data_IF_213069847103
#
_entry.id   IF_213069847103
#
_cell.length_a   1.000
_cell.length_b   1.000
_cell.length_c   1.000
_cell.angle_alpha   90.00
_cell.angle_beta   90.00
_cell.angle_gamma   90.00
#
_symmetry.space_group_name_H-M   'P 1'
#
loop_
_entity.id
_entity.type
_entity.pdbx_description
1 polymer ?
#
# COMPACT_ATOMS: atom_id res chain seq x y z
N UNK A 1 -12.95 -18.73 5.59
CA UNK A 1 -11.48 -18.14 5.39
C UNK A 1 -11.18 -18.29 4.15
N UNK A 2 -11.32 -17.23 3.18
CA UNK A 2 -11.14 -17.36 1.81
C UNK A 2 -9.41 -17.71 1.64
N UNK A 3 -8.68 -17.13 2.02
CA UNK A 3 -6.76 -17.48 2.02
C UNK A 3 -6.74 -18.76 1.55
N UNK A 4 -7.09 -20.00 1.94
CA UNK A 4 -6.40 -21.44 1.62
C UNK A 4 -7.11 -21.49 -0.14
N UNK A 5 -8.25 -21.26 -0.58
CA UNK A 5 -9.05 -21.52 -1.86
C UNK A 5 -7.82 -20.80 -2.73
N UNK A 6 -7.88 -19.67 -2.31
CA UNK A 6 -7.01 -18.45 -3.25
C UNK A 6 -5.27 -19.09 -3.40
N UNK A 7 -4.64 -19.45 -2.76
CA UNK A 7 -3.50 -20.00 -2.92
C UNK A 7 -3.44 -21.17 -3.47
N UNK A 8 -4.80 -22.04 -3.40
CA UNK A 8 -4.62 -23.16 -4.10
C UNK A 8 -4.91 -23.17 -5.74
N UNK A 9 -5.73 -22.28 -5.90
CA UNK A 9 -5.92 -21.85 -7.07
C UNK A 9 -5.09 -20.95 -8.08
N UNK A 10 -4.20 -20.58 -6.98
CA UNK A 10 -3.10 -19.87 -7.82
C UNK A 10 -2.04 -20.82 -8.43
N UNK A 11 -2.10 -22.01 -8.13
CA UNK A 11 -1.82 -23.50 -8.50
C UNK A 11 0.03 -23.37 -8.47
N UNK A 12 0.45 -22.18 -7.87
CA UNK A 12 2.11 -22.19 -7.86
C UNK A 12 2.75 -22.43 -6.29
N UNK A 13 2.05 -22.48 -5.62
CA UNK A 13 2.67 -23.02 -3.80
C UNK A 13 2.34 -23.91 -3.76
N UNK A 14 3.45 -24.63 -3.23
CA UNK A 14 3.41 -26.39 -2.37
C UNK A 14 2.54 -26.12 -1.39
N UNK A 15 1.92 -27.56 -0.69
CA UNK A 15 0.82 -27.63 0.40
C UNK A 15 2.08 -27.02 1.61
N UNK A 16 3.40 -27.38 1.80
CA UNK A 16 4.10 -26.68 2.94
C UNK A 16 4.31 -25.19 2.71
N UNK A 17 4.40 -24.73 1.71
CA UNK A 17 4.43 -23.21 1.38
C UNK A 17 2.87 -22.73 1.73
N UNK A 18 1.66 -22.97 1.15
CA UNK A 18 0.78 -23.01 1.87
C UNK A 18 0.38 -22.51 3.27
N UNK A 19 0.68 -23.60 3.48
CA UNK A 19 0.71 -23.75 5.14
C UNK A 19 1.74 -22.95 5.82
N UNK A 20 2.60 -22.69 5.74
CA UNK A 20 3.56 -22.13 6.23
C UNK A 20 3.20 -20.50 5.88
N UNK A 21 2.42 -19.91 5.39
CA UNK A 21 1.80 -18.56 4.69
C UNK A 21 0.80 -18.22 5.43
N UNK A 22 -0.25 -19.26 5.86
CA UNK A 22 -1.06 -19.35 6.69
C UNK A 22 -0.86 -18.99 8.16
N UNK A 23 0.21 -19.59 8.49
CA UNK A 23 0.36 -19.89 9.85
C UNK A 23 0.93 -18.49 10.21
N UNK A 24 2.01 -18.05 9.21
CA UNK A 24 3.04 -16.58 9.44
C UNK A 24 1.09 -15.27 9.39
N UNK A 25 0.57 -15.48 8.43
CA UNK A 25 -0.69 -14.38 8.69
C UNK A 25 -1.42 -14.55 9.77
N UNK A 26 -1.49 -16.34 10.74
CA UNK A 26 -2.04 -16.14 11.68
C UNK A 26 -1.05 -15.64 13.08
N UNK A 27 0.27 -15.58 12.64
CA UNK A 27 0.88 -15.29 14.22
C UNK A 27 1.16 -13.82 14.24
N UNK A 28 1.09 -13.73 12.78
CA UNK A 28 2.04 -11.82 12.87
C UNK A 28 0.84 -10.96 12.42
N UNK A 29 -0.13 -10.90 11.51
CA UNK A 29 -0.96 -10.53 11.20
C UNK A 29 -2.61 -10.74 11.92
N UNK A 30 -2.66 -11.57 12.04
CA UNK A 30 -5.10 -11.66 12.60
C UNK A 30 -4.45 -11.37 13.80
N UNK A 31 -3.61 -11.24 14.73
CA UNK A 31 -4.05 -10.31 15.90
C UNK A 31 -3.58 -8.80 16.10
N UNK A 32 -3.74 -8.25 15.13
CA UNK A 32 -3.22 -6.78 14.79
C UNK A 32 -4.14 -5.94 13.79
N UNK A 33 -4.62 -6.73 12.92
CA UNK A 33 -5.70 -6.29 11.92
C UNK A 33 -7.11 -6.07 12.72
N UNK A 34 -7.64 -5.85 13.82
CA UNK A 34 -8.14 -5.70 14.79
C UNK A 34 -9.23 -6.29 15.03
N UNK A 35 -10.48 -5.34 15.62
CA UNK A 35 -11.82 -6.13 15.61
C UNK A 35 -12.46 -6.00 14.56
N UNK A 36 -13.22 -7.51 14.92
CA UNK A 36 -14.02 -7.88 13.24
C UNK A 36 -15.26 -6.71 13.21
N UNK A 37 -15.26 -5.98 12.12
CA UNK A 37 -16.29 -5.20 11.54
C UNK A 37 -17.86 -5.09 11.96
N UNK A 38 -18.32 -4.26 12.87
CA UNK A 38 -19.66 -4.91 13.37
C UNK A 38 -20.68 -4.24 12.18
N UNK A 39 -20.36 -3.07 11.47
CA UNK A 39 -21.16 -2.83 10.21
C UNK A 39 -20.58 -2.77 8.54
N UNK A 40 -21.15 -2.73 7.86
CA UNK A 40 -20.73 -2.33 6.60
C UNK A 40 -20.44 -1.55 5.80
N UNK A 41 -21.09 -0.25 7.00
CA UNK A 41 -21.21 1.25 6.68
C UNK A 41 -19.81 1.86 6.95
N UNK A 42 -19.18 1.09 7.61
CA UNK A 42 -17.52 1.80 8.05
C UNK A 42 -16.88 1.43 6.99
N UNK A 43 -16.58 2.12 6.17
CA UNK A 43 -15.83 2.28 5.11
C UNK A 43 -13.62 1.83 6.00
N UNK A 44 -13.20 1.35 5.29
CA UNK A 44 -11.74 1.02 5.58
C UNK A 44 -10.71 1.26 4.40
N UNK A 45 -10.07 2.34 3.87
CA UNK A 45 -8.96 2.44 2.70
C UNK A 45 -8.87 1.05 1.74
N UNK A 46 -8.29 0.50 2.38
CA UNK A 46 -7.91 -0.67 1.90
C UNK A 46 -8.48 -1.59 1.03
N UNK A 47 -10.01 -1.89 1.69
CA UNK A 47 -10.91 -2.51 0.64
C UNK A 47 -12.14 -1.72 -0.43
N UNK A 48 -11.02 -0.10 -0.58
CA UNK A 48 -12.06 0.31 -1.53
C UNK A 48 -13.25 0.95 -1.66
N UNK A 49 -14.35 -0.19 -0.99
CA UNK A 49 -16.02 -0.25 -0.62
C UNK A 49 -16.23 -1.01 0.05
N UNK A 50 -15.43 -1.68 1.51
CA UNK A 50 -15.63 -1.85 2.52
C UNK A 50 -15.46 -1.80 3.77
N UNK A 51 -16.45 -2.62 4.99
CA UNK A 51 -15.52 -2.55 6.39
C UNK A 51 -14.83 -3.38 6.08
N UNK A 52 -13.61 -4.24 5.28
CA UNK A 52 -12.91 -5.64 5.34
C UNK A 52 -11.59 -4.48 5.71
N UNK A 53 -11.08 -4.96 6.54
CA UNK A 53 -8.99 -4.78 6.76
C UNK A 53 -8.65 -5.08 5.99
N UNK A 54 -8.68 -5.83 5.11
CA UNK A 54 -8.00 -6.69 3.70
C UNK A 54 -8.25 -6.78 2.66
N UNK A 55 -7.21 -6.81 2.13
CA UNK A 55 -7.38 -6.71 0.27
C UNK A 55 -6.88 -8.34 -0.15
N UNK A 56 -7.13 -8.93 -1.33
CA UNK A 56 -6.54 -10.21 -1.71
C UNK A 56 -6.21 -9.96 -3.23
N UNK A 57 -5.44 -10.06 -3.55
CA UNK A 57 -5.10 -9.74 -5.22
C UNK A 57 -3.61 -10.84 -5.85
N UNK A 58 -4.32 -11.06 -7.06
CA UNK A 58 -3.06 -12.05 -7.61
C UNK A 58 -2.50 -10.96 -9.01
N UNK A 59 -1.39 -10.79 -8.86
CA UNK A 59 -0.77 -10.59 -10.06
C UNK A 59 -0.63 -11.26 -11.19
N UNK A 60 -1.06 -11.00 -12.23
CA UNK A 60 -1.10 -12.32 -13.12
C UNK A 60 0.01 -11.51 -14.45
N UNK A 61 0.78 -13.01 -15.04
CA UNK A 61 2.33 -12.22 -15.80
C UNK A 61 1.87 -13.69 -16.75
N UNK A 62 2.65 -12.98 -17.97
CA UNK A 62 2.71 -13.66 -19.29
C UNK A 62 4.06 -14.26 -19.65
N UNK A 63 4.93 -14.14 -18.46
CA UNK A 63 6.05 -14.39 -18.75
C UNK A 63 6.96 -15.56 -17.13
N UNK A 64 6.13 -15.23 -15.82
CA UNK A 64 6.34 -15.04 -14.77
C UNK A 64 4.91 -15.62 -13.99
N UNK A 65 5.23 -17.01 -13.09
CA UNK A 65 4.35 -17.34 -12.02
C UNK A 65 3.50 -16.37 -11.42
N UNK A 66 2.32 -16.53 -11.60
CA UNK A 66 0.95 -15.48 -10.52
C UNK A 66 1.32 -15.36 -9.27
N UNK A 67 1.20 -14.35 -8.87
CA UNK A 67 1.57 -14.19 -7.86
C UNK A 67 0.66 -13.98 -6.67
N UNK A 68 0.17 -14.53 -5.28
CA UNK A 68 -0.91 -14.19 -4.44
C UNK A 68 -0.45 -12.63 -3.46
N UNK A 69 -1.00 -11.78 -3.66
CA UNK A 69 -0.84 -10.72 -2.38
C UNK A 69 -2.18 -10.66 -1.55
N UNK A 70 -1.52 -10.47 -0.28
CA UNK A 70 -2.51 -9.83 0.92
C UNK A 70 -2.17 -8.49 1.20
N UNK A 71 -3.17 -7.49 1.69
CA UNK A 71 -2.65 -6.04 1.74
C UNK A 71 -4.05 -6.41 3.02
N UNK A 72 -3.45 -5.69 4.08
CA UNK A 72 -3.62 -5.82 5.21
C UNK A 72 -3.74 -4.03 5.88
N UNK A 73 -4.72 -3.30 6.44
CA UNK A 73 -4.55 -2.30 7.17
C UNK A 73 -4.63 -2.38 8.65
N UNK A 74 -3.72 -2.16 9.62
CA UNK A 74 -3.26 -2.54 10.97
C UNK A 74 -3.78 -1.72 11.94
N UNK A 75 -4.72 -1.95 12.83
CA UNK A 75 -5.53 -1.65 13.78
C UNK A 75 -5.12 -1.82 15.27
N UNK A 76 -4.27 -3.14 15.83
CA UNK A 76 -4.22 -3.27 16.63
C UNK A 76 -5.31 -3.19 18.06
N UNK A 77 -4.68 -3.95 18.88
CA UNK A 77 -5.86 -4.61 20.11
C UNK A 77 -6.74 -3.38 20.96
N UNK A 78 -6.49 -2.35 20.93
CA UNK A 78 -7.11 -1.55 21.04
C UNK A 78 -8.01 -0.53 20.32
N UNK A 79 -8.08 -1.42 19.30
CA UNK A 79 -8.89 -0.84 17.72
C UNK A 79 -9.88 0.61 18.44
N UNK A 80 -9.19 1.80 17.70
CA UNK A 80 -10.41 2.76 17.29
C UNK A 80 -10.52 3.19 18.89
N UNK A 81 -9.50 3.07 20.03
CA UNK A 81 -9.45 4.19 21.44
C UNK A 81 -9.50 5.68 20.63
N UNK A 82 -10.09 6.35 21.08
CA UNK A 82 -9.80 7.92 21.17
C UNK A 82 -8.42 8.29 21.77
N UNK A 83 -8.03 7.65 22.93
CA UNK A 83 -6.79 7.47 23.43
C UNK A 83 -5.61 6.70 23.16
N UNK A 84 -5.43 6.81 21.72
CA UNK A 84 -4.48 6.36 21.05
C UNK A 84 -3.50 7.99 20.71
N UNK A 85 -3.15 8.57 21.86
CA UNK A 85 -2.44 9.30 21.97
C UNK A 85 -1.15 9.54 21.61
N UNK A 86 -0.29 7.85 21.39
CA UNK A 86 1.04 7.91 20.63
C UNK A 86 1.02 8.30 19.44
N UNK A 87 2.55 8.83 18.75
CA UNK A 87 2.68 9.71 17.80
C UNK A 87 2.46 8.05 16.84
N UNK A 88 2.43 8.48 15.26
CA UNK A 88 1.89 6.96 14.36
C UNK A 88 3.16 6.71 14.12
N UNK A 89 4.43 6.97 14.83
CA UNK A 89 5.73 6.56 14.60
C UNK A 89 6.32 5.51 15.65
N UNK A 90 5.63 5.79 17.06
CA UNK A 90 6.01 5.43 18.19
C UNK A 90 4.88 4.63 19.07
N UNK A 91 3.35 4.42 18.45
CA UNK A 91 2.42 3.91 19.27
C UNK A 91 2.44 2.48 18.36
N UNK A 92 1.34 1.54 18.88
CA UNK A 92 1.27 0.21 18.67
C UNK A 92 1.35 -0.08 17.28
N UNK A 93 0.75 0.21 16.24
CA UNK A 93 0.52 0.43 14.97
C UNK A 93 2.07 0.26 14.36
N UNK A 94 3.24 0.45 14.77
CA UNK A 94 4.37 0.99 14.00
C UNK A 94 4.92 -0.17 14.49
N UNK A 95 5.17 -0.17 15.73
CA UNK A 95 6.04 -1.62 16.28
C UNK A 95 5.78 -2.65 15.86
N UNK A 96 4.05 -3.09 15.56
CA UNK A 96 3.50 -4.24 14.92
C UNK A 96 4.20 -3.97 13.25
N UNK A 97 4.07 -3.13 12.60
CA UNK A 97 5.14 -3.00 11.25
C UNK A 97 6.55 -3.29 11.35
N UNK A 98 7.21 -2.94 12.49
CA UNK A 98 8.72 -3.09 12.56
C UNK A 98 8.67 -4.92 12.94
N UNK A 99 7.57 -5.56 14.04
CA UNK A 99 7.90 -6.89 13.81
C UNK A 99 7.33 -8.16 12.64
N UNK A 100 6.54 -7.41 11.80
CA UNK A 100 5.85 -7.59 10.74
C UNK A 100 7.35 -8.06 9.94
N UNK A 101 7.99 -6.56 10.03
CA UNK A 101 9.28 -6.88 9.08
C UNK A 101 10.47 -7.51 9.41
N UNK A 102 10.37 -7.42 10.95
CA UNK A 102 11.73 -8.45 11.25
C UNK A 102 11.05 -9.60 10.88
N UNK A 103 10.22 -10.65 11.03
CA UNK A 103 9.77 -11.71 10.71
C UNK A 103 10.15 -12.13 9.89
N UNK A 104 10.15 -11.09 8.38
CA UNK A 104 10.28 -11.44 6.79
C UNK A 104 11.52 -11.43 6.71
N UNK A 105 12.51 -11.00 7.42
CA UNK A 105 14.03 -10.07 7.20
C UNK A 105 13.88 -8.66 6.11
N UNK A 106 12.75 -7.81 6.16
CA UNK A 106 12.75 -6.73 5.82
C UNK A 106 13.91 -5.82 5.70
N UNK A 107 14.53 -5.27 4.81
CA UNK A 107 14.75 -4.02 5.29
C UNK A 107 13.99 -2.67 5.33
N UNK A 108 14.30 -1.87 6.91
CA UNK A 108 13.38 -0.85 7.23
C UNK A 108 14.06 0.97 7.28
N UNK A 109 15.33 1.00 6.71
CA UNK A 109 15.49 2.32 6.30
C UNK A 109 14.77 3.47 6.16
N UNK A 110 14.50 3.17 4.57
CA UNK A 110 13.42 3.51 4.01
C UNK A 110 11.91 4.22 4.39
N UNK A 111 11.27 3.31 5.08
CA UNK A 111 9.75 3.13 6.13
C UNK A 111 10.18 3.98 7.12
N UNK A 112 11.71 3.76 7.89
CA UNK A 112 11.83 4.78 9.01
C UNK A 112 11.46 6.47 8.37
N UNK A 113 12.22 6.50 7.71
CA UNK A 113 12.97 7.94 7.46
C UNK A 113 11.56 8.59 6.97
N UNK A 114 10.60 7.88 5.86
CA UNK A 114 9.50 8.23 5.21
C UNK A 114 8.50 8.20 6.49
N UNK A 115 7.99 7.66 7.37
CA UNK A 115 7.33 7.45 8.67
C UNK A 115 7.76 8.44 9.09
N UNK A 116 9.34 8.81 9.74
CA UNK A 116 9.51 10.22 10.56
C UNK A 116 8.55 11.48 9.99
N UNK A 117 8.91 11.92 8.60
CA UNK A 117 8.92 12.66 7.82
C UNK A 117 7.35 13.08 7.56
N UNK A 118 6.23 12.19 7.41
CA UNK A 118 5.46 12.20 7.22
C UNK A 118 3.98 12.18 8.35
N UNK A 119 4.35 11.25 9.39
CA UNK A 119 3.68 11.39 10.58
C UNK A 119 4.22 12.31 11.14
N UNK A 120 2.86 13.63 11.18
CA UNK A 120 3.29 14.90 11.82
C UNK A 120 3.22 14.61 13.89
N UNK A 121 3.79 14.61 14.42
CA UNK A 121 4.28 14.61 15.82
C UNK A 121 3.26 15.49 16.64
N UNK A 122 2.09 16.50 15.91
CA UNK A 122 1.52 17.56 16.46
C UNK A 122 0.22 17.32 16.36
N UNK A 123 -0.41 17.03 17.42
CA UNK A 123 -1.51 16.23 17.43
C UNK A 123 -2.61 17.65 16.97
N UNK A 124 -2.31 18.55 16.83
CA UNK A 124 -3.62 19.80 16.05
C UNK A 124 -3.69 19.24 14.51
N UNK A 125 -2.41 18.57 13.91
CA UNK A 125 -2.53 18.47 12.53
C UNK A 125 -3.67 17.07 12.23
N UNK A 126 -3.48 16.65 12.98
CA UNK A 126 -4.34 14.91 12.97
C UNK A 126 -5.71 14.96 12.98
N UNK A 127 -6.51 15.83 13.78
CA UNK A 127 -7.51 16.72 14.17
C UNK A 127 -7.84 17.08 12.98
N UNK A 128 -7.35 18.37 12.37
CA UNK A 128 -7.52 19.43 10.83
C UNK A 128 -7.71 18.19 9.79
N UNK A 129 -6.73 17.00 9.64
CA UNK A 129 -6.97 15.77 9.25
C UNK A 129 -8.20 15.04 9.11
N UNK A 130 -8.36 14.61 9.62
CA UNK A 130 -9.39 14.19 10.18
C UNK A 130 -11.27 14.75 10.08
N UNK A 131 -10.84 16.38 10.20
CA UNK A 131 -12.02 16.77 9.72
C UNK A 131 -12.56 17.23 7.63
N UNK A 132 -10.97 17.01 7.51
CA UNK A 132 -11.21 16.93 5.76
C UNK A 132 -11.52 15.56 5.59
N UNK A 133 -11.68 14.45 6.32
CA UNK A 133 -12.19 13.50 5.38
C UNK A 133 -13.42 12.73 5.76
N UNK A 134 -14.21 12.14 5.20
CA UNK A 134 -15.51 11.68 4.68
C UNK A 134 -15.57 10.89 6.49
N UNK A 135 -17.65 11.26 6.19
CA UNK A 135 -17.60 10.77 7.95
C UNK A 135 -17.86 9.60 7.71
N UNK A 136 -17.99 8.68 6.84
CA UNK A 136 -18.21 7.36 6.42
C UNK A 136 -16.79 6.53 6.70
N UNK A 137 -15.68 7.24 7.13
CA UNK A 137 -14.17 6.56 6.60
C UNK A 137 -13.93 6.52 8.44
N UNK A 138 -13.49 5.53 8.50
CA UNK A 138 -13.39 4.43 10.10
C UNK A 138 -12.37 5.34 11.03
N UNK A 139 -11.23 6.02 9.91
CA UNK A 139 -9.95 7.29 10.11
C UNK A 139 -9.40 7.45 8.94
N UNK A 140 -8.31 8.62 9.51
CA UNK A 140 -7.22 8.26 8.58
C UNK A 140 -6.27 7.19 8.53
N UNK A 141 -5.93 6.89 7.48
CA UNK A 141 -5.30 5.40 7.20
C UNK A 141 -3.79 6.08 7.81
N UNK A 142 -3.31 5.00 8.48
CA UNK A 142 -1.65 5.62 8.31
C UNK A 142 -0.39 4.81 7.77
N UNK A 143 -0.87 3.32 7.94
CA UNK A 143 0.08 2.20 7.30
C UNK A 143 -0.83 0.86 6.63
N UNK A 144 -0.53 0.57 5.36
CA UNK A 144 -0.71 -0.71 4.81
C UNK A 144 0.49 -1.16 4.72
N UNK A 145 0.33 -2.91 5.00
CA UNK A 145 1.58 -4.00 4.35
C UNK A 145 0.71 -4.32 3.44
N UNK A 146 1.69 -4.81 2.45
CA UNK A 146 1.16 -5.67 1.70
C UNK A 146 2.24 -6.93 1.50
N UNK A 147 1.38 -8.19 1.51
CA UNK A 147 2.96 -9.68 1.50
C UNK A 147 2.24 -10.19 0.09
N UNK A 148 3.57 -10.32 -0.65
CA UNK A 148 3.99 -10.81 -1.58
C UNK A 148 4.05 -12.15 -1.51
N UNK A 149 2.96 -12.83 -1.91
CA UNK A 149 3.48 -14.66 -1.75
C UNK A 149 4.13 -15.29 -3.07
N UNK A 150 5.71 -15.63 -2.86
CA UNK A 150 6.42 -15.96 -3.71
C UNK A 150 6.84 -16.91 -3.70
N UNK A 151 6.73 -18.31 -3.72
CA UNK A 151 7.22 -19.67 -3.19
C UNK A 151 7.47 -19.59 -1.94
N UNK A 152 8.25 -20.05 -1.13
CA UNK A 152 7.89 -20.09 0.15
C UNK A 152 8.67 -18.61 1.10
N UNK A 153 8.74 -17.84 0.20
CA UNK A 153 9.33 -16.18 0.50
C UNK A 153 7.91 -15.22 0.47
N UNK A 154 7.90 -13.97 1.70
CA UNK A 154 6.96 -12.95 1.56
C UNK A 154 7.25 -11.64 1.46
N UNK A 155 7.95 -11.09 0.48
CA UNK A 155 8.10 -10.01 0.19
C UNK A 155 6.82 -9.01 0.50
N UNK A 156 7.67 -7.98 1.34
CA UNK A 156 7.00 -6.93 2.31
C UNK A 156 7.10 -5.41 1.41
N UNK A 157 6.28 -4.85 1.11
CA UNK A 157 5.76 -3.65 0.93
C UNK A 157 5.20 -3.01 1.96
N UNK A 158 5.58 -1.96 2.00
CA UNK A 158 4.72 -0.55 3.48
C UNK A 158 4.78 0.86 2.48
N UNK A 159 3.86 1.37 2.58
CA UNK A 159 3.39 2.84 2.10
C UNK A 159 3.55 4.09 3.25
N UNK A 160 4.00 4.91 2.82
CA UNK A 160 4.23 6.30 3.60
C UNK A 160 5.07 6.52 2.33
N UNK A 161 5.13 8.42 2.53
CA UNK A 161 5.88 9.72 1.73
C UNK A 161 7.00 9.73 2.28
N UNK A 162 7.78 10.62 0.81
CA UNK A 162 9.10 11.72 1.56
C UNK A 162 9.85 11.31 0.47
N UNK A 163 11.26 12.36 0.52
CA UNK A 163 12.01 12.69 -0.32
C UNK A 163 13.17 12.01 -0.79
N UNK A 164 13.45 10.99 -1.32
CA UNK A 164 14.76 9.62 -1.71
C UNK A 164 15.78 10.26 -2.27
N UNK A 165 16.83 10.05 -2.14
CA UNK A 165 18.33 10.49 -2.92
C UNK A 165 17.88 9.70 -3.89
N UNK A 166 18.62 9.73 -5.15
CA UNK A 166 18.26 9.23 -6.07
C UNK A 166 17.33 9.26 -7.32
N UNK A 167 16.13 9.53 -6.57
CA UNK A 167 14.78 9.77 -6.16
C UNK A 167 14.42 11.28 -7.18
N UNK A 168 14.98 12.55 -7.51
CA UNK A 168 15.23 13.31 -7.62
C UNK A 168 14.94 14.01 -8.86
N UNK A 169 15.39 13.35 -9.57
CA UNK A 169 14.78 13.85 -11.08
C UNK A 169 13.77 13.08 -11.58
N UNK A 170 13.18 11.72 -11.28
CA UNK A 170 12.25 11.18 -11.53
C UNK A 170 10.88 12.18 -10.91
N UNK A 171 11.10 12.27 -9.21
CA UNK A 171 10.31 12.74 -8.55
C UNK A 171 10.09 14.28 -8.90
N UNK A 172 10.86 14.71 -9.46
CA UNK A 172 10.36 16.07 -10.27
C UNK A 172 9.80 16.28 -11.31
N UNK A 173 10.06 14.81 -12.32
CA UNK A 173 9.34 15.00 -13.82
C UNK A 173 8.34 14.55 -13.35
N UNK A 174 7.87 13.90 -12.18
CA UNK A 174 6.61 13.56 -11.74
C UNK A 174 5.57 15.01 -11.07
N UNK A 175 6.40 15.73 -10.36
CA UNK A 175 5.89 16.99 -10.47
C UNK A 175 5.58 18.10 -10.69
N UNK A 176 6.48 17.99 -12.06
CA UNK A 176 6.65 18.96 -12.99
C UNK A 176 5.50 18.45 -14.11
N UNK A 177 4.73 17.48 -13.86
CA UNK A 177 3.81 16.63 -14.55
C UNK A 177 2.38 17.08 -13.80
N UNK A 178 2.68 16.72 -12.60
CA UNK A 178 1.38 17.32 -11.67
C UNK A 178 1.11 18.81 -11.39
N UNK A 179 1.60 19.43 -11.67
CA UNK A 179 1.65 21.16 -11.51
C UNK A 179 0.99 21.23 -13.12
N UNK A 180 0.93 20.21 -13.45
CA UNK A 180 0.55 21.17 -15.29
C UNK A 180 -1.51 20.29 -14.93
N UNK A 181 -1.42 19.77 -14.12
CA UNK A 181 -2.79 19.22 -14.43
C UNK A 181 -3.66 19.95 -13.46
N UNK A 182 -4.90 19.51 -14.46
CA UNK A 182 -5.99 20.56 -14.05
C UNK A 182 -6.82 19.65 -12.82
N UNK A 183 -6.90 20.25 -11.79
CA UNK A 183 -7.78 19.44 -10.22
C UNK A 183 -6.83 19.37 -9.67
N UNK A 184 -7.74 18.80 -8.33
CA UNK A 184 -7.04 18.49 -7.28
C UNK A 184 -6.59 16.81 -7.70
N UNK A 185 -5.02 17.12 -7.67
CA UNK A 185 -4.11 15.76 -7.69
C UNK A 185 -3.05 15.48 -6.42
N UNK A 186 -3.80 15.17 -5.55
CA UNK A 186 -3.24 14.48 -4.64
C UNK A 186 -2.88 13.11 -4.80
N UNK A 187 -1.38 12.90 -4.19
CA UNK A 187 -1.08 11.61 -4.00
C UNK A 187 -1.90 11.44 -2.88
N UNK A 188 -2.24 9.97 -3.16
CA UNK A 188 -2.91 9.84 -2.09
C UNK A 188 -2.65 8.53 -1.42
N UNK A 189 -1.35 7.93 -1.81
CA UNK A 189 -0.71 6.41 -1.04
C UNK A 189 0.66 6.41 -2.01
N UNK A 190 1.76 6.41 -0.92
CA UNK A 190 3.13 6.05 -1.38
C UNK A 190 3.79 4.70 -1.16
N UNK A 191 3.73 3.55 -1.89
CA UNK A 191 4.13 2.08 -1.75
C UNK A 191 5.51 2.19 -1.53
N UNK A 192 6.10 1.27 -0.81
CA UNK A 192 7.58 1.06 -0.71
C UNK A 192 8.01 -0.41 -0.56
N UNK A 193 9.33 -0.92 -1.11
CA UNK A 193 9.27 -2.39 -1.44
C UNK A 193 10.61 -2.57 -0.19
N UNK A 194 10.20 -3.38 0.55
CA UNK A 194 10.75 -3.63 1.66
C UNK A 194 12.53 -3.98 1.26
N UNK A 195 12.91 -3.78 0.44
CA UNK A 195 14.36 -3.73 -0.29
C UNK A 195 15.31 -2.77 -0.14
N UNK A 196 16.54 -2.73 -0.08
CA UNK A 196 17.31 -1.58 -0.03
C UNK A 196 17.14 -1.02 -1.45
N UNK A 197 17.64 0.37 -1.67
CA UNK A 197 17.93 0.48 -3.00
C UNK A 197 18.72 -0.05 -4.03
N UNK A 198 19.80 -0.31 -3.68
CA UNK A 198 20.60 -1.14 -4.27
C UNK A 198 20.39 -2.85 -4.29
N UNK A 199 19.02 -3.30 -3.93
CA UNK A 199 18.73 -4.32 -3.80
C UNK A 199 17.09 -3.69 -5.21
N UNK A 200 17.06 -2.93 -5.61
CA UNK A 200 16.01 -2.45 -6.57
C UNK A 200 14.53 -2.91 -6.12
N UNK A 201 14.55 -2.02 -4.77
CA UNK A 201 13.63 -1.24 -4.25
C UNK A 201 12.83 -0.08 -5.22
N UNK A 202 11.47 -0.48 -5.02
CA UNK A 202 10.85 0.70 -5.76
C UNK A 202 10.04 1.44 -4.90
N UNK A 203 9.78 2.74 -5.37
CA UNK A 203 8.58 3.56 -4.71
C UNK A 203 7.61 3.87 -5.96
N UNK A 204 6.38 4.01 -5.43
CA UNK A 204 5.04 3.55 -5.84
C UNK A 204 4.20 4.87 -5.71
N UNK A 205 3.59 5.95 -6.19
CA UNK A 205 3.13 6.73 -5.96
C UNK A 205 1.64 6.65 -6.73
N UNK A 206 0.68 6.31 -5.96
CA UNK A 206 -0.74 6.13 -6.20
C UNK A 206 -1.46 7.57 -6.52
N UNK A 207 -2.17 7.93 -7.90
CA UNK A 207 -2.51 9.35 -7.41
C UNK A 207 -4.16 8.96 -8.39
N UNK A 208 -5.51 9.84 -7.83
CA UNK A 208 -6.36 9.12 -8.23
C UNK A 208 -6.60 10.65 -9.47
N UNK A 209 -7.84 10.26 -10.26
CA UNK A 209 -7.95 11.32 -11.09
C UNK A 209 -10.10 10.74 -10.99
N UNK A 210 -10.56 12.05 -11.76
CA UNK A 210 -11.89 11.83 -11.85
C UNK A 210 -12.81 11.38 -13.44
N UNK A 211 -11.70 11.19 -14.18
CA UNK A 211 -11.81 10.75 -15.57
C UNK A 211 -11.43 9.32 -15.71
N UNK A 212 -11.84 8.43 -16.45
CA UNK A 212 -11.57 7.50 -17.22
C UNK A 212 -11.73 7.44 -18.93
N UNK A 213 -11.43 8.62 -19.41
CA UNK A 213 -11.68 8.87 -20.94
C UNK A 213 -10.90 8.76 -21.34
N UNK A 214 -10.66 8.42 -22.58
CA UNK A 214 -9.25 7.71 -23.30
C UNK A 214 -8.10 8.96 -23.58
N UNK A 215 -8.88 10.28 -23.38
CA UNK A 215 -8.11 10.86 -23.53
C UNK A 215 -7.07 11.45 -22.49
N UNK A 216 -7.68 11.51 -21.41
CA UNK A 216 -7.25 11.60 -20.09
C UNK A 216 -5.95 10.43 -20.29
N UNK A 217 -6.31 9.29 -20.26
CA UNK A 217 -5.50 7.60 -19.89
C UNK A 217 -4.49 7.96 -20.76
N UNK A 218 -4.50 8.49 -21.63
CA UNK A 218 -3.43 8.42 -22.56
C UNK A 218 -2.35 9.45 -22.21
N UNK A 219 -2.82 11.12 -21.58
CA UNK A 219 -2.38 11.89 -20.77
C UNK A 219 -1.76 11.59 -20.20
N UNK A 220 -2.27 10.57 -19.03
CA UNK A 220 -1.56 9.65 -18.12
C UNK A 220 -0.56 9.18 -18.09
N UNK A 221 -0.76 7.83 -18.79
CA UNK A 221 0.32 6.84 -19.08
C UNK A 221 1.57 7.77 -19.71
N UNK A 222 1.63 8.59 -20.70
CA UNK A 222 2.35 9.56 -21.31
C UNK A 222 2.95 10.68 -20.28
N UNK A 223 2.89 11.08 -19.18
CA UNK A 223 2.81 11.95 -18.21
C UNK A 223 3.08 13.27 -19.57
N UNK A 224 1.41 13.30 -20.07
CA UNK A 224 1.40 14.84 -21.05
C UNK A 224 2.10 14.80 -22.19
N UNK A 225 2.38 13.26 -22.82
CA UNK A 225 3.18 13.08 -24.22
C UNK A 225 4.53 13.11 -23.74
N UNK A 226 5.00 13.31 -22.35
CA UNK A 226 6.38 13.37 -22.29
C UNK A 226 7.54 12.14 -22.24
N UNK A 227 6.66 10.89 -22.37
CA UNK A 227 6.91 9.42 -22.83
C UNK A 227 6.31 8.96 -24.17
N UNK A 228 7.03 8.05 -24.86
CA UNK A 228 6.73 8.00 -26.00
C UNK A 228 7.16 6.86 -26.57
N UNK A 229 8.32 6.39 -25.87
CA UNK A 229 8.85 4.81 -25.60
C UNK A 229 7.80 3.71 -26.47
N UNK A 230 8.43 2.62 -27.05
CA UNK A 230 7.52 1.51 -27.68
C UNK A 230 6.79 0.99 -26.32
N UNK A 231 7.55 0.46 -25.44
CA UNK A 231 7.13 0.00 -24.09
C UNK A 231 5.53 0.89 -23.48
N UNK A 232 5.63 2.26 -23.43
CA UNK A 232 4.56 2.90 -22.89
C UNK A 232 3.66 2.92 -24.02
N UNK A 233 3.74 3.14 -25.48
CA UNK A 233 2.95 3.17 -26.88
C UNK A 233 2.63 1.57 -26.71
N UNK A 234 2.95 0.44 -26.60
CA UNK A 234 2.63 -0.58 -26.65
C UNK A 234 1.38 -1.45 -25.31
N UNK A 235 2.00 -0.19 -24.81
CA UNK A 235 1.30 -0.55 -23.15
C UNK A 235 0.01 0.32 -23.46
N UNK A 236 -0.28 1.59 -24.15
CA UNK A 236 -1.52 1.76 -24.57
C UNK A 236 -2.32 1.38 -24.87
N UNK A 237 -1.54 0.67 -26.48
CA UNK A 237 -2.45 -0.58 -27.09
C UNK A 237 -3.43 -1.71 -26.48
N UNK A 238 -2.74 -1.52 -25.68
CA UNK A 238 -3.27 -3.03 -24.45
C UNK A 238 -4.40 -2.52 -23.65
N UNK A 239 -4.41 -1.58 -23.48
CA UNK A 239 -5.46 -1.05 -22.51
C UNK A 239 -6.82 0.02 -23.34
N UNK A 240 -6.92 0.52 -24.70
CA UNK A 240 -7.83 0.49 -25.43
C UNK A 240 -7.02 1.01 -26.31
#
# INVERSE_FOLDING_TARGET
MWGPRLLENAGIHTPEERASHLRFIEDYVIPDVGPRPASPDVLNVVSHFGSSTSEASVNLNDKAKPCVRFTFELHGPLGNSAAATAPPTQGHRYKQVLGIADAVQGDLPWFKELAAEFFSSRGQEVAAVRAMMPPSLARVPLYYIALDLNGGQRPLSMSSTASIPGFAAPLKAIGDFLALCQGPFAIQIVGIDRAGPQAGARVKLYTRTGSNAWGNIRHRVTLGGRRSDDTTLKGLHILG
#
